data_IF_114712400853
#
_entry.id   IF_114712400853
#
_cell.length_a   1.000
_cell.length_b   1.000
_cell.length_c   1.000
_cell.angle_alpha   90.00
_cell.angle_beta   90.00
_cell.angle_gamma   90.00
#
_symmetry.space_group_name_H-M   'P 1'
#
loop_
_entity.id
_entity.type
_entity.pdbx_description
1 polymer ?
#
# COMPACT_ATOMS: atom_id res chain seq x y z
N UNK A 1 14.58 -25.68 45.32
CA UNK A 1 13.47 -25.34 44.46
C UNK A 1 13.76 -23.90 43.94
N UNK A 2 13.73 -22.56 44.56
CA UNK A 2 14.39 -21.62 44.33
C UNK A 2 15.56 -21.46 43.78
N UNK A 3 16.69 -21.81 44.03
CA UNK A 3 18.08 -21.80 43.03
C UNK A 3 17.78 -22.57 42.07
N UNK A 4 17.52 -23.59 41.34
CA UNK A 4 17.34 -24.35 40.41
C UNK A 4 16.36 -23.82 39.64
N UNK A 5 15.26 -22.84 39.57
CA UNK A 5 14.32 -21.86 39.13
C UNK A 5 15.44 -20.66 38.43
N UNK A 6 15.96 -20.50 39.12
CA UNK A 6 17.10 -18.70 38.69
C UNK A 6 18.33 -19.74 38.23
N UNK A 7 18.27 -20.87 38.24
CA UNK A 7 19.62 -21.44 37.38
C UNK A 7 19.21 -21.86 36.43
N UNK A 8 17.90 -22.39 35.94
CA UNK A 8 16.94 -22.27 34.75
C UNK A 8 16.61 -21.32 33.70
N UNK A 9 16.18 -20.20 34.67
CA UNK A 9 16.06 -19.07 33.72
C UNK A 9 17.20 -18.41 33.34
N UNK A 10 17.95 -18.34 34.15
CA UNK A 10 19.59 -17.88 33.64
C UNK A 10 20.42 -18.83 32.44
N UNK A 11 20.62 -19.44 32.60
CA UNK A 11 21.23 -21.00 31.88
C UNK A 11 20.47 -21.08 30.52
N UNK A 12 19.31 -21.09 30.55
CA UNK A 12 18.14 -21.54 29.43
C UNK A 12 17.65 -20.52 28.92
N UNK A 13 16.84 -19.77 29.52
CA UNK A 13 15.70 -18.28 29.57
C UNK A 13 16.76 -17.26 29.22
N UNK A 14 17.83 -16.70 29.36
CA UNK A 14 18.37 -15.80 29.22
C UNK A 14 18.93 -15.61 28.13
N UNK A 15 19.90 -16.57 27.65
CA UNK A 15 20.27 -17.01 26.23
C UNK A 15 19.19 -16.97 25.38
N UNK A 16 18.38 -17.71 25.07
CA UNK A 16 17.09 -17.68 24.15
C UNK A 16 16.60 -16.25 24.05
N UNK A 17 16.12 -15.51 25.02
CA UNK A 17 15.31 -14.23 25.19
C UNK A 17 16.18 -12.93 24.64
N UNK A 18 18.30 -13.38 24.64
CA UNK A 18 19.12 -12.54 24.14
C UNK A 18 18.77 -13.00 22.29
N UNK A 19 18.76 -14.11 22.28
CA UNK A 19 19.01 -14.43 20.87
C UNK A 19 17.01 -14.01 20.27
N UNK A 20 16.25 -14.16 21.21
CA UNK A 20 15.21 -13.62 20.03
C UNK A 20 15.29 -12.16 20.02
N UNK A 21 15.92 -11.47 21.14
CA UNK A 21 15.72 -10.00 21.08
C UNK A 21 16.97 -9.34 19.92
N UNK A 22 17.95 -10.00 19.56
CA UNK A 22 18.94 -9.71 18.84
C UNK A 22 18.23 -10.41 17.22
N UNK A 23 17.94 -11.11 17.10
CA UNK A 23 17.07 -11.70 15.91
C UNK A 23 15.84 -10.47 15.39
N UNK A 24 15.35 -9.91 16.13
CA UNK A 24 14.51 -9.32 16.36
C UNK A 24 14.74 -7.56 15.87
N UNK A 25 15.92 -7.23 16.53
CA UNK A 25 16.65 -6.07 16.31
C UNK A 25 17.24 -6.09 14.53
N UNK A 26 17.70 -7.00 14.52
CA UNK A 26 18.37 -7.29 13.04
C UNK A 26 17.41 -8.00 12.08
N UNK A 27 16.09 -8.14 12.01
CA UNK A 27 14.94 -8.30 11.51
C UNK A 27 14.37 -6.45 10.60
N UNK A 28 14.48 -5.83 11.96
CA UNK A 28 14.58 -4.23 12.13
C UNK A 28 15.44 -3.60 11.48
N UNK A 29 16.23 -3.99 10.99
CA UNK A 29 17.55 -2.68 10.25
C UNK A 29 17.64 -3.09 8.73
N UNK A 30 16.88 -4.12 8.71
CA UNK A 30 16.87 -4.86 7.18
C UNK A 30 16.09 -3.64 6.06
N UNK A 31 16.21 -2.70 6.09
CA UNK A 31 15.74 -1.91 4.69
C UNK A 31 14.35 -1.99 4.20
N UNK A 32 13.32 -1.60 4.07
CA UNK A 32 11.87 -2.00 3.79
C UNK A 32 11.39 -1.07 3.52
N UNK A 33 10.44 -1.00 2.42
CA UNK A 33 9.10 0.40 2.02
C UNK A 33 8.97 0.83 2.85
N UNK A 34 8.43 0.52 3.55
CA UNK A 34 7.39 0.60 5.22
C UNK A 34 8.28 1.84 5.99
N UNK A 35 9.41 1.21 6.32
CA UNK A 35 10.68 1.96 6.95
C UNK A 35 11.36 3.36 6.14
N UNK A 36 11.41 3.01 4.97
CA UNK A 36 12.41 3.86 4.30
C UNK A 36 11.11 4.91 3.62
N UNK A 37 9.88 4.57 3.57
CA UNK A 37 8.64 5.67 3.28
C UNK A 37 7.81 6.82 4.50
N UNK A 38 8.12 5.83 5.34
CA UNK A 38 7.98 6.59 6.79
C UNK A 38 9.02 7.85 6.93
N UNK A 39 10.03 7.04 6.88
CA UNK A 39 11.47 8.19 7.28
C UNK A 39 11.74 9.08 6.23
N UNK A 40 11.62 8.93 4.71
CA UNK A 40 11.18 9.83 3.84
C UNK A 40 10.23 11.13 4.23
N UNK A 41 9.10 10.47 4.26
CA UNK A 41 8.05 11.83 4.50
C UNK A 41 7.96 12.25 6.05
N UNK A 42 8.37 11.67 6.93
CA UNK A 42 9.25 12.19 7.99
C UNK A 42 10.02 13.49 8.02
N UNK A 43 11.10 13.14 6.93
CA UNK A 43 11.83 14.29 6.69
C UNK A 43 11.53 15.24 5.52
N UNK A 44 10.79 15.52 4.88
CA UNK A 44 10.36 15.55 3.58
C UNK A 44 8.70 15.61 3.01
N UNK A 45 7.73 15.71 4.05
CA UNK A 45 6.56 15.73 3.86
C UNK A 45 6.25 16.89 3.21
N UNK A 46 6.92 18.10 4.14
CA UNK A 46 6.80 20.01 3.18
C UNK A 46 6.69 20.17 2.25
N UNK A 47 7.58 19.27 1.41
CA UNK A 47 7.46 19.66 0.18
C UNK A 47 7.13 18.96 -1.06
N UNK A 48 6.32 17.62 -0.58
CA UNK A 48 5.36 17.06 -0.99
C UNK A 48 3.92 18.19 -1.85
N UNK A 49 4.24 17.75 -3.08
CA UNK A 49 2.53 18.91 -3.54
C UNK A 49 1.65 17.62 -3.81
N UNK A 50 2.09 16.62 -4.24
CA UNK A 50 1.06 15.46 -4.88
C UNK A 50 1.55 14.04 -3.67
N UNK A 51 0.40 13.58 -3.28
CA UNK A 51 0.25 12.42 -2.33
C UNK A 51 -0.46 11.22 -2.79
N UNK A 52 -0.01 10.21 -3.91
CA UNK A 52 -0.52 8.85 -3.81
C UNK A 52 -0.79 8.36 -2.84
N UNK A 53 -1.95 7.16 -2.64
CA UNK A 53 -1.97 6.81 -1.64
C UNK A 53 -3.43 5.41 -2.33
N UNK A 54 -3.13 4.34 -1.94
CA UNK A 54 -4.00 3.19 -2.65
C UNK A 54 -3.02 1.92 -2.08
N UNK A 55 -3.19 0.90 -2.60
CA UNK A 55 -3.00 -0.27 -3.16
C UNK A 55 -2.20 -0.43 -4.00
N UNK A 56 -2.01 -1.75 -4.30
CA UNK A 56 -0.73 -2.25 -5.58
C UNK A 56 -0.60 -1.04 -6.52
N UNK A 57 -1.79 -1.01 -7.29
CA UNK A 57 -2.32 0.06 -8.45
C UNK A 57 -1.48 1.25 -8.06
N UNK A 58 -2.23 1.48 -7.22
CA UNK A 58 -1.37 3.04 -7.40
C UNK A 58 0.35 2.71 -6.84
N UNK A 59 0.81 1.87 -6.46
CA UNK A 59 2.45 1.94 -6.36
C UNK A 59 2.75 1.83 -6.77
N UNK A 60 2.68 0.71 -8.22
CA UNK A 60 3.11 0.17 -9.61
C UNK A 60 2.20 0.97 -11.12
N UNK A 61 1.60 1.89 -10.49
CA UNK A 61 0.84 2.44 -12.06
C UNK A 61 0.97 3.86 -11.87
N UNK A 62 1.47 4.95 -10.64
CA UNK A 62 1.33 5.90 -10.47
C UNK A 62 2.84 6.28 -9.70
N UNK A 63 3.64 7.20 -11.45
CA UNK A 63 5.34 7.48 -10.68
C UNK A 63 5.62 8.88 -10.62
N UNK A 64 5.91 9.44 -9.50
CA UNK A 64 5.73 10.43 -9.34
C UNK A 64 6.89 11.23 -10.00
N UNK A 65 8.28 10.11 -11.05
CA UNK A 65 8.71 10.85 -11.22
C UNK A 65 8.61 11.64 -12.80
N UNK A 66 7.36 11.46 -12.67
CA UNK A 66 6.78 12.41 -14.19
C UNK A 66 5.46 12.86 -13.95
N UNK A 67 5.29 13.19 -12.40
CA UNK A 67 4.69 14.65 -12.58
C UNK A 67 5.55 16.12 -12.49
N UNK A 68 5.18 17.42 -13.02
CA UNK A 68 5.38 18.37 -13.09
C UNK A 68 5.30 19.19 -11.65
N UNK A 69 5.37 18.59 -10.56
CA UNK A 69 4.68 19.15 -9.13
C UNK A 69 5.74 17.79 -8.55
N UNK A 70 5.93 18.33 -7.45
CA UNK A 70 6.94 17.32 -6.36
C UNK A 70 6.21 16.61 -6.07
N UNK A 71 6.18 15.30 -6.47
CA UNK A 71 5.27 14.00 -6.04
C UNK A 71 5.92 12.74 -5.14
N UNK A 72 5.38 12.66 -4.03
CA UNK A 72 6.01 11.36 -3.37
C UNK A 72 4.56 10.00 -2.97
N UNK A 73 4.73 8.71 -3.65
CA UNK A 73 4.13 7.85 -3.46
C UNK A 73 3.85 6.95 -1.96
N UNK A 74 3.12 7.24 -1.35
CA UNK A 74 2.62 6.85 -0.12
C UNK A 74 2.25 4.97 -0.32
N UNK A 75 1.76 4.61 -1.65
CA UNK A 75 0.88 3.64 -1.51
C UNK A 75 2.08 1.98 -1.20
N UNK A 76 1.25 0.82 -1.11
CA UNK A 76 1.90 0.14 -0.21
C UNK A 76 0.90 -1.50 -0.92
N UNK A 77 1.39 -2.34 -1.26
CA UNK A 77 0.95 -3.76 -1.52
C UNK A 77 -0.10 -3.84 -0.57
N UNK A 78 -1.39 -4.21 -1.24
CA UNK A 78 -2.34 -4.77 -0.35
C UNK A 78 -2.86 -3.40 0.85
N UNK A 79 -2.64 -1.99 0.49
CA UNK A 79 -2.85 -1.25 1.25
C UNK A 79 -4.16 -1.01 1.49
N UNK A 80 -5.17 -0.85 2.66
CA UNK A 80 -6.48 -1.07 2.60
C UNK A 80 -6.96 0.66 3.03
N UNK A 81 -7.92 1.08 2.54
CA UNK A 81 -8.60 2.54 2.89
C UNK A 81 -8.16 2.64 3.90
N UNK A 82 -8.51 1.75 4.97
CA UNK A 82 -7.83 2.03 6.39
C UNK A 82 -6.62 2.95 6.53
N UNK A 83 -5.67 1.95 5.82
CA UNK A 83 -4.00 2.51 6.07
C UNK A 83 -3.62 3.60 4.85
N UNK A 84 -4.40 3.93 4.09
CA UNK A 84 -4.61 5.27 3.23
C UNK A 84 -4.57 6.25 4.17
N UNK A 85 -5.76 6.13 5.09
CA UNK A 85 -6.22 7.15 6.12
C UNK A 85 -4.69 7.73 7.14
N UNK A 86 -4.93 6.32 8.06
CA UNK A 86 -3.37 6.14 8.60
C UNK A 86 -2.45 6.96 8.35
N UNK A 87 -1.90 6.72 6.82
CA UNK A 87 -0.56 7.53 6.57
C UNK A 87 -0.67 8.90 6.36
N UNK A 88 -2.14 9.28 5.41
CA UNK A 88 -2.64 10.36 5.66
C UNK A 88 -2.19 11.34 6.95
N UNK A 89 -3.16 10.94 7.89
CA UNK A 89 -2.97 11.00 9.26
C UNK A 89 -1.59 11.91 10.08
N UNK A 90 -1.16 10.77 10.12
CA UNK A 90 0.24 11.11 10.68
C UNK A 90 1.31 11.98 9.26
N UNK A 91 1.23 12.60 8.80
CA UNK A 91 2.09 13.33 7.92
C UNK A 91 1.01 14.51 7.56
N UNK A 92 -0.48 14.62 7.28
CA UNK A 92 -0.93 15.76 6.56
C UNK A 92 -0.64 16.80 6.96
N UNK A 93 -0.29 17.48 8.33
CA UNK A 93 -0.09 18.38 9.34
C UNK A 93 1.23 18.94 9.45
N UNK A 94 2.14 18.38 8.82
CA UNK A 94 3.72 18.79 8.23
C UNK A 94 3.43 19.01 6.80
N UNK A 95 2.32 18.73 6.02
CA UNK A 95 2.40 18.73 4.66
C UNK A 95 2.02 20.10 3.78
N UNK A 96 3.08 21.12 4.23
CA UNK A 96 2.58 22.44 3.70
C UNK A 96 2.29 22.79 2.35
N UNK A 97 2.92 22.31 1.45
CA UNK A 97 2.85 22.33 0.09
C UNK A 97 1.70 21.21 -0.36
N UNK A 98 1.20 20.71 0.17
CA UNK A 98 0.78 19.45 -0.75
C UNK A 98 -0.91 20.21 -1.34
N UNK A 99 -0.84 20.19 -2.44
CA UNK A 99 -2.07 20.43 -3.35
C UNK A 99 -3.06 19.36 -3.58
N UNK A 100 -2.95 18.04 -4.26
CA UNK A 100 -3.46 16.75 -4.22
C UNK A 100 -3.19 15.90 -3.55
N UNK A 101 -4.48 14.83 -3.02
CA UNK A 101 -4.06 13.65 -2.59
C UNK A 101 -4.79 12.75 -3.71
N UNK A 102 -4.16 12.02 -4.45
CA UNK A 102 -5.07 10.58 -5.17
C UNK A 102 -5.02 9.28 -4.30
N UNK A 103 -5.96 9.51 -4.74
CA UNK A 103 -6.22 7.32 -4.32
C UNK A 103 -6.86 6.78 -5.06
N UNK A 104 -6.00 5.54 -5.49
CA UNK A 104 -6.57 4.40 -5.93
C UNK A 104 -7.87 3.80 -5.18
N UNK A 105 -8.89 3.41 -5.64
CA UNK A 105 -10.34 2.88 -5.60
C UNK A 105 -10.16 1.63 -6.27
N UNK A 106 -9.83 0.83 -5.96
CA UNK A 106 -9.73 -0.36 -6.86
C UNK A 106 -10.61 -1.45 -6.56
N UNK A 107 -11.22 -2.70 -7.12
CA UNK A 107 -12.09 -3.03 -7.51
C UNK A 107 -12.89 -3.48 -5.84
N UNK A 108 -11.80 -3.69 -5.15
CA UNK A 108 -12.12 -4.64 -3.93
C UNK A 108 -12.07 -3.67 -2.66
N UNK A 109 -11.38 -2.10 -2.99
CA UNK A 109 -10.97 -1.48 -1.96
C UNK A 109 -12.09 -1.01 -0.93
N UNK A 110 -13.05 -0.79 -2.11
CA UNK A 110 -14.75 -0.70 -0.80
C UNK A 110 -14.94 -1.85 0.16
N UNK A 111 -14.78 -3.39 -0.58
CA UNK A 111 -15.34 -3.90 0.58
C UNK A 111 -14.39 -4.59 1.15
N UNK A 112 -13.11 -4.33 1.46
CA UNK A 112 -12.10 -5.61 2.22
C UNK A 112 -11.28 -4.49 2.93
N UNK A 113 -10.57 -5.02 4.45
CA UNK A 113 -9.96 -4.37 4.89
C UNK A 113 -8.02 -5.34 4.60
N UNK A 114 -7.47 -4.91 5.24
CA UNK A 114 -6.44 -5.81 5.22
C UNK A 114 -6.11 -6.86 6.14
N UNK A 115 -6.76 -6.83 7.26
CA UNK A 115 -6.50 -7.55 8.13
C UNK A 115 -7.36 -9.42 8.31
N UNK A 116 -8.02 -8.98 6.99
CA UNK A 116 -9.26 -10.27 6.92
C UNK A 116 -8.94 -10.63 5.40
N UNK A 117 -7.71 -9.93 4.67
CA UNK A 117 -6.85 -10.73 3.77
C UNK A 117 -6.05 -11.78 3.95
N UNK A 118 -5.63 -12.35 3.22
CA UNK A 118 -4.18 -13.66 3.17
C UNK A 118 -3.18 -12.48 2.98
N UNK A 119 -3.13 -10.61 2.91
CA UNK A 119 -1.51 -10.36 3.41
C UNK A 119 -1.59 -10.03 4.38
N UNK A 120 -2.74 -10.40 5.63
CA UNK A 120 -2.84 -9.70 7.00
C UNK A 120 -1.26 -9.29 7.57
N UNK A 121 -0.97 -10.32 7.61
CA UNK A 121 0.61 -10.30 7.69
C UNK A 121 1.68 -8.98 7.75
N UNK A 122 1.06 -8.05 6.52
CA UNK A 122 1.54 -6.89 6.68
C UNK A 122 1.58 -5.84 7.30
N UNK A 123 0.35 -5.97 8.41
CA UNK A 123 -0.14 -4.97 8.85
C UNK A 123 1.27 -4.80 10.21
N UNK A 124 1.96 -5.60 10.14
CA UNK A 124 3.04 -5.82 11.45
C UNK A 124 4.15 -4.34 11.05
N UNK A 125 4.34 -4.23 9.71
CA UNK A 125 4.94 -3.41 9.33
C UNK A 125 4.61 -1.86 9.17
N UNK A 126 3.14 -1.50 9.25
CA UNK A 126 2.41 -0.40 10.05
C UNK A 126 2.60 -0.10 11.34
N UNK A 127 2.71 -0.87 12.07
CA UNK A 127 2.74 -1.27 13.04
C UNK A 127 4.08 -0.87 13.87
N UNK A 128 4.90 -1.86 13.38
CA UNK A 128 6.21 -1.16 13.36
C UNK A 128 7.27 -0.03 12.86
N UNK A 129 6.66 -0.15 11.29
CA UNK A 129 7.51 1.02 11.10
C UNK A 129 6.67 2.37 10.83
N UNK A 130 5.51 2.46 10.96
CA UNK A 130 4.65 3.64 10.96
C UNK A 130 4.26 3.90 12.41
N UNK A 131 4.26 3.21 13.36
CA UNK A 131 4.16 3.34 14.63
C UNK A 131 2.41 3.52 14.81
N UNK A 132 1.91 2.78 14.04
CA UNK A 132 0.20 2.63 14.16
C UNK A 132 -0.18 1.91 15.52
N UNK A 133 -1.04 2.15 16.45
CA UNK A 133 -1.44 1.71 17.05
C UNK A 133 -2.73 0.78 16.72
N UNK A 134 -3.32 0.53 15.60
CA UNK A 134 -4.56 -0.40 15.69
C UNK A 134 -4.17 -1.48 16.47
N UNK A 135 -3.25 -2.47 16.40
CA UNK A 135 -2.90 -3.48 17.16
C UNK A 135 -2.03 -3.85 18.05
N UNK A 136 -1.84 -2.68 18.24
CA UNK A 136 -0.79 -2.92 19.68
C UNK A 136 -0.49 -3.87 20.72
N UNK A 137 -1.77 -4.21 20.44
CA UNK A 137 -1.95 -5.62 22.22
C UNK A 137 -1.59 -6.89 21.33
N UNK A 138 -1.48 -6.80 19.82
CA UNK A 138 -1.61 -7.88 19.12
C UNK A 138 -0.25 -8.89 18.63
N UNK A 139 0.56 -9.64 19.48
CA UNK A 139 2.11 -9.75 19.43
C UNK A 139 2.35 -9.95 17.98
N UNK A 140 1.92 -10.77 17.58
CA UNK A 140 1.96 -10.89 16.19
C UNK A 140 2.08 -9.67 15.36
N UNK A 141 1.47 -8.52 15.25
CA UNK A 141 1.60 -7.52 14.62
C UNK A 141 2.66 -6.63 14.87
N UNK A 142 3.68 -6.71 16.42
CA UNK A 142 4.36 -6.09 17.34
C UNK A 142 5.83 -6.36 16.76
N UNK A 143 6.04 -7.80 16.04
CA UNK A 143 7.59 -8.67 16.31
C UNK A 143 7.49 -8.73 14.80
N UNK A 144 8.94 -8.81 14.38
CA UNK A 144 9.32 -8.85 13.31
C UNK A 144 9.83 -10.33 13.20
N UNK A 145 10.26 -11.21 14.24
CA UNK A 145 10.40 -12.40 14.24
C UNK A 145 9.07 -13.56 14.47
N UNK A 146 7.94 -12.74 14.71
CA UNK A 146 6.48 -13.78 14.44
C UNK A 146 6.49 -14.83 13.31
N UNK A 147 6.75 -15.76 14.05
CA UNK A 147 6.51 -16.87 12.91
C UNK A 147 5.69 -17.06 11.79
N UNK A 148 5.38 -16.46 10.74
CA UNK A 148 4.38 -16.58 9.68
C UNK A 148 4.94 -18.09 9.17
N UNK A 149 5.86 -18.33 9.17
CA UNK A 149 6.33 -19.37 7.99
C UNK A 149 8.31 -19.05 8.22
N UNK A 150 8.74 -20.87 7.34
CA UNK A 150 10.29 -20.93 7.98
C UNK A 150 10.92 -20.15 7.15
N UNK A 151 10.93 -19.04 6.48
CA UNK A 151 11.73 -18.03 5.89
C UNK A 151 11.91 -16.91 7.33
N UNK A 152 11.11 -16.82 8.07
CA UNK A 152 11.41 -15.92 9.01
C UNK A 152 12.54 -16.64 9.44
N UNK A 153 13.40 -17.65 9.52
CA UNK A 153 14.32 -18.07 10.17
C UNK A 153 15.62 -17.64 9.30
N UNK A 154 14.98 -18.09 8.24
CA UNK A 154 16.52 -17.64 7.33
C UNK A 154 16.66 -15.89 6.70
N UNK A 155 15.43 -15.29 7.13
CA UNK A 155 15.44 -13.75 7.28
C UNK A 155 16.65 -13.11 8.45
N UNK A 156 16.22 -13.82 9.39
CA UNK A 156 16.71 -13.57 10.55
C UNK A 156 18.02 -13.69 10.81
N UNK A 157 18.61 -14.95 10.31
CA UNK A 157 19.94 -14.87 9.68
C UNK A 157 20.49 -13.85 8.60
N UNK A 158 19.86 -13.64 7.86
CA UNK A 158 20.06 -13.12 6.45
C UNK A 158 20.43 -11.23 7.42
N UNK A 159 19.34 -11.58 8.41
CA UNK A 159 19.47 -10.05 9.24
C UNK A 159 20.85 -9.54 9.98
N UNK A 160 21.10 -10.48 10.79
CA UNK A 160 22.33 -10.69 11.53
C UNK A 160 23.12 -10.42 10.49
N UNK A 161 23.85 -11.18 9.19
CA UNK A 161 25.06 -11.10 8.80
C UNK A 161 24.59 -9.94 7.95
N UNK A 162 23.60 -9.20 7.63
CA UNK A 162 23.32 -7.90 7.28
C UNK A 162 24.02 -6.65 8.28
N UNK A 163 23.70 -6.88 9.50
CA UNK A 163 24.39 -6.37 10.72
C UNK A 163 25.65 -6.52 10.78
N UNK A 164 26.07 -7.58 10.36
CA UNK A 164 27.41 -7.53 10.68
C UNK A 164 28.44 -7.46 9.44
N UNK A 165 27.69 -6.62 8.23
CA UNK A 165 28.18 -5.79 7.40
C UNK A 165 28.68 -7.28 6.24
N UNK A 166 28.71 -8.64 6.73
CA UNK A 166 28.73 -9.53 5.67
C UNK A 166 27.79 -9.87 4.63
N UNK A 167 26.55 -9.48 4.62
CA UNK A 167 25.62 -9.28 3.78
C UNK A 167 25.02 -7.99 3.19
N UNK A 168 24.53 -8.11 1.92
CA UNK A 168 23.82 -6.81 1.98
C UNK A 168 22.55 -7.08 2.06
N UNK A 169 21.69 -7.28 2.03
CA UNK A 169 19.67 -7.54 2.24
C UNK A 169 19.21 -6.13 2.39
N UNK A 170 18.31 -6.47 1.56
CA UNK A 170 17.28 -5.44 1.34
C UNK A 170 16.12 -5.59 0.98
N UNK A 171 15.19 -5.27 1.63
CA UNK A 171 13.56 -5.65 1.00
C UNK A 171 13.48 -4.28 0.63
N UNK A 172 13.57 -3.31 0.06
CA UNK A 172 13.41 -2.23 -0.46
C UNK A 172 13.48 -2.72 -2.34
N UNK A 173 11.98 -2.42 -2.68
CA UNK A 173 11.46 -2.49 -4.05
C UNK A 173 11.25 -1.42 -4.84
N UNK A 174 11.33 0.03 -3.89
CA UNK A 174 10.93 1.21 -4.28
C UNK A 174 12.15 2.32 -4.34
N UNK A 175 11.87 3.19 -5.50
CA UNK A 175 12.99 4.01 -5.84
C UNK A 175 12.46 5.70 -4.75
N UNK A 176 13.49 6.31 -4.96
CA UNK A 176 13.30 7.74 -4.15
C UNK A 176 12.30 8.57 -4.03
N UNK A 177 11.07 8.20 -5.08
CA UNK A 177 9.33 8.89 -4.57
C UNK A 177 8.64 8.07 -4.25
N UNK A 178 9.43 6.63 -4.19
CA UNK A 178 8.51 5.23 -3.46
C UNK A 178 7.70 5.16 -4.42
N UNK A 179 7.93 5.00 -5.68
CA UNK A 179 7.20 4.03 -6.50
C UNK A 179 8.34 2.63 -7.12
N UNK A 180 6.77 1.68 -6.86
CA UNK A 180 8.04 0.32 -6.85
C UNK A 180 8.83 0.12 -8.45
N UNK A 181 10.15 -0.39 -8.40
CA UNK A 181 10.64 -0.94 -9.44
C UNK A 181 10.69 -2.15 -10.27
N UNK A 182 9.61 -3.19 -9.15
CA UNK A 182 9.88 -4.33 -9.70
C UNK A 182 9.25 -4.70 -10.83
N UNK A 183 7.85 -4.10 -11.38
CA UNK A 183 7.00 -4.37 -12.34
C UNK A 183 7.65 -3.81 -13.80
N UNK A 184 8.29 -4.69 -14.32
CA UNK A 184 9.60 -4.37 -15.68
C UNK A 184 8.77 -5.24 -16.78
N UNK A 185 9.10 -4.42 -18.37
CA UNK A 185 8.79 -5.20 -19.00
C UNK A 185 9.98 -6.53 -19.23
N UNK A 186 10.78 -6.38 -18.80
CA UNK A 186 12.24 -7.59 -18.77
C UNK A 186 11.49 -8.69 -17.55
N UNK A 187 10.88 -8.55 -16.57
CA UNK A 187 10.74 -9.25 -15.88
C UNK A 187 9.07 -10.02 -15.61
N UNK A 188 8.30 -9.24 -17.29
CA UNK A 188 6.92 -9.31 -17.18
C UNK A 188 6.37 -11.12 -17.50
N UNK A 189 5.85 -11.79 -16.93
CA UNK A 189 5.51 -13.17 -16.76
C UNK A 189 5.46 -13.82 -18.08
N UNK A 190 5.77 -14.72 -18.65
CA UNK A 190 5.13 -15.39 -20.23
C UNK A 190 3.73 -15.57 -20.21
N UNK A 191 3.45 -16.06 -18.46
CA UNK A 191 1.57 -15.97 -18.79
C UNK A 191 1.24 -15.15 -17.80
N UNK A 192 1.11 -13.73 -18.22
CA UNK A 192 0.97 -12.23 -17.55
C UNK A 192 -0.62 -12.09 -17.21
N UNK A 193 -1.20 -12.68 -18.50
CA UNK A 193 -2.61 -12.71 -18.44
C UNK A 193 -3.53 -13.84 -18.09
N UNK A 194 -3.60 -13.47 -16.58
CA UNK A 194 -4.56 -14.30 -15.77
C UNK A 194 -6.05 -13.71 -15.45
N UNK A 195 -6.32 -12.73 -16.31
CA UNK A 195 -7.46 -12.11 -16.33
C UNK A 195 -8.64 -12.35 -15.81
N UNK A 196 -9.14 -13.01 -16.61
CA UNK A 196 -10.59 -14.27 -15.88
C UNK A 196 -10.57 -14.71 -15.03
N UNK A 197 -9.41 -15.50 -14.32
CA UNK A 197 -9.57 -15.98 -13.25
C UNK A 197 -9.39 -15.38 -12.58
N UNK A 198 -8.40 -14.53 -12.49
CA UNK A 198 -8.20 -13.19 -11.43
C UNK A 198 -9.94 -12.83 -10.64
N UNK A 199 -10.09 -12.13 -11.60
CA UNK A 199 -11.57 -11.71 -11.78
C UNK A 199 -12.35 -12.68 -10.72
N UNK A 200 -12.61 -14.21 -11.65
CA UNK A 200 -13.55 -15.06 -10.50
C UNK A 200 -12.86 -14.91 -8.97
N UNK A 201 -11.60 -14.72 -9.01
CA UNK A 201 -11.27 -14.80 -7.22
C UNK A 201 -11.56 -13.75 -6.77
N UNK A 202 -11.69 -12.75 -7.25
CA UNK A 202 -11.61 -11.05 -6.83
C UNK A 202 -13.30 -11.31 -6.82
N UNK A 203 -13.95 -11.41 -7.20
CA UNK A 203 -15.38 -11.32 -7.06
C UNK A 203 -16.02 -12.50 -5.97
N UNK A 204 -15.23 -13.73 -5.68
CA UNK A 204 -15.95 -14.44 -5.00
C UNK A 204 -15.41 -14.31 -3.70
N UNK A 205 -14.15 -13.02 -3.32
CA UNK A 205 -13.12 -12.67 -2.07
C UNK A 205 -14.67 -11.12 -1.76
N UNK A 206 -14.94 -10.81 -2.73
CA UNK A 206 -15.89 -9.55 -2.49
C UNK A 206 -17.13 -10.09 -1.94
N UNK A 207 -17.77 -11.35 -2.91
CA UNK A 207 -18.95 -11.92 -2.08
C UNK A 207 -19.19 -12.17 -0.87
N UNK A 208 -17.94 -12.85 -0.16
CA UNK A 208 -17.74 -13.62 0.65
C UNK A 208 -17.23 -12.31 2.18
N UNK A 209 -16.76 -11.23 1.57
CA UNK A 209 -16.38 -10.29 2.52
C UNK A 209 -16.97 -9.22 2.33
N UNK A 210 -18.70 -8.93 2.18
CA UNK A 210 -19.82 -7.66 1.98
C UNK A 210 -20.14 -7.84 3.29
N UNK A 211 -19.47 -6.42 3.61
CA UNK A 211 -20.37 -6.69 5.56
C UNK A 211 -20.54 -5.11 5.35
N UNK A 212 -21.72 -4.88 5.49
CA UNK A 212 -22.34 -3.27 5.38
C UNK A 212 -20.96 -2.07 6.55
N UNK A 213 -20.66 -2.37 7.38
CA UNK A 213 -20.11 -2.06 8.35
C UNK A 213 -18.40 -1.90 7.91
N UNK A 214 -18.27 -2.88 7.41
CA UNK A 214 -16.52 -2.79 6.80
C UNK A 214 -17.00 -1.97 5.67
N UNK A 215 -17.98 -1.29 4.90
CA UNK A 215 -18.22 -0.57 3.97
C UNK A 215 -18.07 0.86 4.42
N UNK A 216 -18.91 0.81 5.35
CA UNK A 216 -19.55 2.34 6.10
C UNK A 216 -18.36 2.62 6.95
N UNK A 217 -16.93 2.09 7.34
CA UNK A 217 -15.82 2.61 7.92
C UNK A 217 -14.85 2.90 6.67
N UNK A 218 -14.70 2.53 5.98
CA UNK A 218 -14.41 2.67 4.47
C UNK A 218 -14.51 3.94 3.73
N UNK A 219 -16.13 3.83 3.89
CA UNK A 219 -16.50 5.42 3.65
C UNK A 219 -15.86 6.66 4.76
N UNK A 220 -15.77 6.21 6.15
CA UNK A 220 -15.51 7.17 6.94
C UNK A 220 -13.64 7.25 6.68
N UNK A 221 -12.97 6.33 6.18
CA UNK A 221 -11.97 6.24 6.32
C UNK A 221 -11.59 7.57 4.99
N UNK A 222 -12.12 7.55 3.67
CA UNK A 222 -12.62 8.59 2.51
C UNK A 222 -12.69 9.80 2.78
N UNK A 223 -13.74 9.67 3.29
CA UNK A 223 -14.50 10.79 4.00
C UNK A 223 -13.78 12.04 5.07
N UNK A 224 -12.95 11.17 5.92
CA UNK A 224 -11.93 11.68 6.99
C UNK A 224 -11.04 12.41 6.11
N UNK A 225 -10.19 11.93 5.65
CA UNK A 225 -8.98 12.23 4.51
C UNK A 225 -9.67 13.65 3.69
N UNK A 226 -11.10 13.49 2.92
CA UNK A 226 -11.39 14.51 2.37
C UNK A 226 -12.04 15.70 2.90
N UNK A 227 -11.91 15.81 3.75
CA UNK A 227 -13.13 16.88 4.81
C UNK A 227 -11.59 17.27 5.47
N UNK A 228 -10.07 16.64 6.12
CA UNK A 228 -9.17 17.52 6.06
C UNK A 228 -8.48 17.97 5.18
N UNK A 229 -8.25 17.27 3.94
CA UNK A 229 -7.63 18.15 2.44
C UNK A 229 -8.75 19.31 2.41
N UNK A 230 -9.91 19.28 2.87
CA UNK A 230 -10.67 20.63 2.23
C UNK A 230 -10.46 22.22 3.17
N UNK A 231 -10.00 21.56 3.98
CA UNK A 231 -9.77 22.59 5.55
C UNK A 231 -8.36 23.23 5.10
N UNK A 232 -7.46 22.39 3.77
CA UNK A 232 -6.45 23.24 4.03
C UNK A 232 -5.99 23.61 1.87
N UNK A 233 -7.19 23.57 1.66
CA UNK A 233 -7.35 23.85 0.14
C UNK A 233 -6.94 22.98 -0.86
N UNK A 234 -6.65 21.52 -0.02
CA UNK A 234 -5.74 20.25 -1.06
C UNK A 234 -7.20 19.73 -1.57
N UNK A 235 -7.10 19.42 -3.26
CA UNK A 235 -7.92 18.43 -4.01
C UNK A 235 -7.32 16.68 -3.88
N UNK A 236 -8.86 16.39 -3.65
CA UNK A 236 -8.59 14.88 -3.65
C UNK A 236 -9.09 13.91 -5.10
N UNK A 237 -8.45 13.88 -5.52
CA UNK A 237 -8.51 12.77 -7.03
C UNK A 237 -8.72 11.24 -6.51
N UNK A 238 -9.75 10.42 -6.76
CA UNK A 238 -10.32 9.70 -6.43
C UNK A 238 -10.19 8.95 -8.11
N UNK A 239 -9.39 7.84 -8.46
CA UNK A 239 -9.18 7.37 -9.61
C UNK A 239 -9.39 5.35 -9.16
N UNK A 240 -10.19 5.22 -10.63
CA UNK A 240 -9.92 3.59 -11.37
C UNK A 240 -8.68 3.91 -12.26
N UNK A 241 -7.78 2.75 -11.57
CA UNK A 241 -6.78 3.01 -12.30
C UNK A 241 -6.95 1.91 -14.29
N UNK A 242 -6.52 2.01 -14.99
CA UNK A 242 -6.37 1.12 -16.29
C UNK A 242 -6.51 -0.18 -15.64
N UNK A 243 -7.44 -0.92 -16.45
CA UNK A 243 -7.67 -2.56 -16.42
C UNK A 243 -7.46 -3.25 -17.55
N UNK A 244 -7.21 -4.23 -17.73
CA UNK A 244 -6.79 -5.16 -19.12
C UNK A 244 -7.82 -5.77 -19.20
N UNK A 245 -8.40 -5.97 -20.55
CA UNK A 245 -9.57 -5.97 -20.96
C UNK A 245 -10.17 -7.71 -20.23
N UNK A 246 -9.32 -8.76 -20.31
CA UNK A 246 -9.80 -9.90 -20.01
C UNK A 246 -9.89 -9.60 -18.26
N UNK A 247 -9.79 -9.28 -17.49
CA UNK A 247 -10.34 -9.08 -16.02
C UNK A 247 -11.36 -7.86 -15.90
N UNK A 248 -10.99 -6.95 -16.76
CA UNK A 248 -12.19 -5.67 -16.40
C UNK A 248 -13.97 -6.84 -16.88
N UNK A 249 -13.92 -7.37 -18.38
CA UNK A 249 -14.91 -8.11 -18.78
C UNK A 249 -15.29 -8.95 -17.83
N UNK A 250 -14.61 -9.36 -16.98
CA UNK A 250 -14.78 -10.90 -16.23
C UNK A 250 -15.30 -10.04 -14.69
N UNK A 251 -15.24 -9.11 -14.53
CA UNK A 251 -15.64 -8.75 -12.98
C UNK A 251 -16.74 -8.47 -13.08
N UNK A 252 -17.70 -8.95 -12.06
CA UNK A 252 -19.08 -8.68 -11.91
C UNK A 252 -19.79 -7.38 -11.96
N UNK A 253 -20.59 -7.43 -12.62
CA UNK A 253 -21.09 -5.63 -12.81
C UNK A 253 -21.80 -4.78 -11.27
N UNK A 254 -21.89 -5.68 -10.79
CA UNK A 254 -22.73 -4.97 -9.46
C UNK A 254 -21.30 -4.54 -8.49
N UNK A 255 -20.42 -4.97 -8.76
CA UNK A 255 -19.55 -4.10 -7.56
C UNK A 255 -18.70 -2.90 -8.37
N UNK A 256 -18.45 -3.21 -10.14
CA UNK A 256 -18.47 -2.53 -10.52
C UNK A 256 -18.84 -1.08 -10.15
N UNK A 257 -20.43 -1.03 -10.44
CA UNK A 257 -21.31 0.07 -9.85
C UNK A 257 -21.28 0.24 -8.72
N UNK A 258 -21.29 -0.56 -8.00
CA UNK A 258 -21.24 -0.52 -6.28
C UNK A 258 -19.75 0.59 -5.78
N UNK A 259 -18.61 0.14 -6.80
CA UNK A 259 -17.81 1.01 -6.26
C UNK A 259 -17.57 2.27 -7.59
N UNK A 260 -18.12 2.42 -8.42
CA UNK A 260 -18.71 3.97 -9.16
C UNK A 260 -19.16 4.96 -8.06
N UNK A 261 -20.30 4.41 -7.67
CA UNK A 261 -21.60 5.13 -6.88
C UNK A 261 -20.71 5.38 -5.48
N UNK A 262 -19.43 4.73 -5.04
CA UNK A 262 -19.05 4.63 -3.58
C UNK A 262 -17.47 5.96 -4.12
N UNK A 263 -17.40 6.37 -5.31
CA UNK A 263 -16.69 7.92 -5.90
C UNK A 263 -17.81 8.60 -6.24
N UNK A 264 -18.75 8.54 -6.51
CA UNK A 264 -20.17 9.39 -7.01
C UNK A 264 -20.32 10.12 -5.94
N UNK A 265 -20.42 9.22 -4.58
CA UNK A 265 -20.98 9.84 -3.69
C UNK A 265 -19.91 10.81 -3.13
N UNK A 266 -18.80 10.66 -2.96
CA UNK A 266 -17.67 11.91 -2.57
C UNK A 266 -17.85 12.89 -3.38
N UNK A 267 -17.60 12.89 -5.08
CA UNK A 267 -18.07 13.87 -5.87
C UNK A 267 -19.12 14.48 -5.86
N UNK A 268 -20.13 13.96 -5.37
CA UNK A 268 -21.90 14.89 -5.49
C UNK A 268 -21.59 15.90 -4.05
N UNK A 269 -20.48 15.35 -2.57
CA UNK A 269 -20.70 16.23 -1.73
C UNK A 269 -19.76 16.62 -1.15
N UNK A 270 -18.89 16.65 -1.80
CA UNK A 270 -17.44 17.51 -1.32
C UNK A 270 -16.90 18.44 -2.70
N UNK A 271 -16.95 19.17 -2.76
CA UNK A 271 -16.35 20.13 -4.66
C UNK A 271 -14.98 20.14 -4.45
N UNK A 272 -14.45 19.64 -3.20
CA UNK A 272 -12.85 19.73 -3.68
C UNK A 272 -12.07 17.99 -4.35
N UNK A 273 -13.73 17.34 -4.58
CA UNK A 273 -13.03 15.95 -4.61
C UNK A 273 -13.22 15.72 -6.30
N UNK A 274 -12.69 15.26 -6.92
CA UNK A 274 -12.75 14.61 -8.71
C UNK A 274 -12.75 13.09 -8.54
N UNK A 275 -13.35 12.88 -9.63
CA UNK A 275 -13.55 11.26 -9.61
C UNK A 275 -13.06 10.90 -11.22
N UNK A 276 -12.04 10.30 -11.61
CA UNK A 276 -12.01 10.26 -13.03
C UNK A 276 -11.72 7.99 -13.29
N UNK A 277 -12.41 8.07 -14.64
CA UNK A 277 -12.46 6.12 -14.40
C UNK A 277 -11.56 5.84 -15.49
N UNK A 278 -10.64 5.03 -15.24
CA UNK A 278 -9.64 4.68 -16.58
C UNK A 278 -9.60 3.15 -16.94
N UNK A 279 -10.33 2.74 -15.97
CA UNK A 279 -10.99 1.14 -16.73
C UNK A 279 -10.94 0.54 -17.52
N UNK A 280 -11.14 1.60 -18.21
CA UNK A 280 -11.89 1.18 -19.38
C UNK A 280 -11.04 2.18 -21.12
N UNK A 281 -9.97 2.60 -20.26
CA UNK A 281 -9.57 3.92 -20.91
C UNK A 281 -8.93 2.98 -22.48
N UNK A 282 -9.40 3.47 -23.61
CA UNK A 282 -8.58 2.99 -24.98
C UNK A 282 -7.07 3.46 -25.15
N UNK A 283 -6.75 4.17 -24.14
CA UNK A 283 -5.22 4.70 -24.96
C UNK A 283 -4.12 3.32 -24.37
N UNK A 284 -4.45 2.71 -23.32
CA UNK A 284 -4.00 1.53 -22.64
C UNK A 284 -3.48 0.07 -24.17
N UNK A 285 -2.68 -0.21 -24.70
CA UNK A 285 -2.27 -1.14 -25.11
C UNK A 285 -2.04 -2.54 -24.09
N UNK A 286 -1.73 -3.78 -25.03
CA UNK A 286 -1.36 -5.19 -24.26
C UNK A 286 0.32 -4.32 -23.87
N UNK A 287 1.30 -3.69 -24.57
CA UNK A 287 2.63 -3.59 -23.77
C UNK A 287 2.71 -2.77 -22.68
N UNK A 288 1.36 -2.08 -22.48
CA UNK A 288 1.39 -1.29 -21.23
C UNK A 288 1.35 -1.79 -19.83
N UNK A 289 0.84 -2.92 -19.80
CA UNK A 289 0.41 -3.72 -18.45
C UNK A 289 1.66 -4.74 -18.42
N UNK A 290 1.97 -5.01 -16.98
CA UNK A 290 3.02 -6.02 -16.82
C UNK A 290 1.71 -7.04 -16.48
N UNK A 291 0.37 -7.36 -15.56
CA UNK A 291 -0.19 -8.42 -15.27
C UNK A 291 -1.85 -7.65 -15.71
N UNK A 292 -2.68 -8.68 -15.01
CA UNK A 292 -3.98 -8.63 -15.77
C UNK A 292 -4.96 -7.00 -15.31
N UNK A 293 -4.19 -6.18 -14.16
CA UNK A 293 -4.49 -5.62 -13.02
C UNK A 293 -3.47 -4.61 -12.88
N UNK A 294 -2.23 -4.42 -13.40
CA UNK A 294 -1.07 -3.33 -13.19
C UNK A 294 -0.22 -3.10 -14.66
N UNK A 295 -0.47 -1.94 -14.58
CA UNK A 295 0.67 -1.41 -15.43
C UNK A 295 2.20 -1.74 -15.34
N UNK A 296 2.78 -1.76 -16.45
CA UNK A 296 4.54 -1.81 -15.87
C UNK A 296 4.89 -0.70 -15.76
N UNK A 297 6.72 -0.39 -16.29
CA UNK A 297 7.11 0.79 -16.21
C UNK A 297 6.71 1.74 -17.44
N UNK A 298 6.44 1.20 -18.68
CA UNK A 298 5.82 2.06 -19.84
C UNK A 298 4.42 2.34 -19.63
N UNK A 299 3.49 1.65 -19.27
CA UNK A 299 2.00 1.94 -18.48
C UNK A 299 2.38 2.96 -17.55
N UNK A 300 2.93 2.92 -16.47
CA UNK A 300 2.88 3.65 -15.30
C UNK A 300 2.98 5.38 -16.12
N UNK A 301 4.18 5.37 -16.66
CA UNK A 301 5.04 6.21 -17.21
C UNK A 301 3.19 7.23 -17.87
N UNK A 302 2.70 6.40 -19.17
CA UNK A 302 1.79 6.90 -19.90
C UNK A 302 0.76 7.63 -18.96
N UNK A 303 0.17 6.91 -17.68
CA UNK A 303 -0.45 7.01 -17.08
C UNK A 303 -0.48 8.11 -15.74
N UNK A 304 0.58 8.02 -15.78
CA UNK A 304 0.78 9.25 -15.07
C UNK A 304 1.58 10.66 -15.10
N UNK A 305 1.60 10.94 -16.48
CA UNK A 305 1.39 11.99 -17.66
C UNK A 305 0.36 12.19 -18.07
N UNK A 306 -0.92 11.29 -18.31
CA UNK A 306 -2.32 11.80 -17.93
C UNK A 306 -2.32 12.14 -17.15
N UNK A 307 -2.72 11.53 -15.91
CA UNK A 307 -2.54 12.46 -14.52
C UNK A 307 -2.51 13.77 -14.49
N UNK A 308 -1.13 13.87 -14.47
CA UNK A 308 -0.49 15.22 -14.80
C UNK A 308 -1.03 16.27 -15.43
N UNK A 309 -1.72 16.07 -16.80
CA UNK A 309 -1.98 16.89 -17.77
C UNK A 309 -3.54 17.11 -17.18
N UNK A 310 -4.32 15.94 -16.17
CA UNK A 310 -5.65 16.26 -16.05
C UNK A 310 -5.57 17.64 -14.68
N UNK A 311 -4.37 17.23 -13.74
CA UNK A 311 -3.91 17.88 -12.74
C UNK A 311 -3.82 19.66 -12.96
N UNK A 312 -2.65 19.44 -14.08
CA UNK A 312 -2.39 21.32 -14.55
C UNK A 312 -3.60 21.69 -15.22
N UNK A 313 -4.78 20.98 -15.66
CA UNK A 313 -5.26 22.00 -16.84
C UNK A 313 -6.96 22.41 -16.00
N UNK A 314 -6.81 22.41 -14.33
CA UNK A 314 -7.83 22.76 -14.18
C UNK A 314 -7.57 23.96 -12.58
#
# INVERSE_FOLDING_TARGET
>A
MKRYIIEIGLYFLLPLVLMGAVAEYSLRKIPNDYAFKNQWLTQNSKEVEILPLGASTALYDINPQYFQKKGFNAAHVSQSLKYDHMIFEKFIDDMTSLEYVIMSIDFWSVFRELKHSHEWWRIKHYNIHYGSNFHRFEGKYNLEIYFHDISTIKRAANGALTMLGVKNETHRTVNDQGFSVLYTISDKPVEWDKGAYQASVHNDQIARAILKERINENKQYVEEIIKKCAERNVKVVLINVPLYKSYRENLKTEFKDYQKYFCEYFTDKYPNTLYYDFSDSPVFTEEDYYDFNHLNEMGSKKFTLMLDSLINNQ
#
